data_IF_942232763667
#
_entry.id   IF_942232763667
#
_cell.length_a   1.000
_cell.length_b   1.000
_cell.length_c   1.000
_cell.angle_alpha   90.00
_cell.angle_beta   90.00
_cell.angle_gamma   90.00
#
_symmetry.space_group_name_H-M   'P 1'
#
loop_
_entity.id
_entity.type
_entity.pdbx_description
1 polymer ?
#
# COMPACT_ATOMS: atom_id res chain seq x y z
N UNK A 1 15.89 -32.80 -17.60
CA UNK A 1 15.79 -31.65 -17.29
C UNK A 1 14.80 -31.24 -16.62
N UNK A 2 15.30 -30.17 -15.32
CA UNK A 2 14.94 -29.69 -14.11
C UNK A 2 13.67 -28.89 -14.94
N UNK A 3 12.77 -29.14 -14.44
CA UNK A 3 11.49 -28.05 -14.59
C UNK A 3 11.99 -26.55 -13.76
N UNK A 4 12.44 -25.91 -14.66
CA UNK A 4 13.01 -24.32 -14.14
C UNK A 4 11.55 -24.04 -13.33
N UNK A 5 11.51 -23.71 -12.25
CA UNK A 5 10.09 -22.89 -11.51
C UNK A 5 10.44 -21.95 -11.11
N UNK A 6 10.21 -20.76 -11.71
CA UNK A 6 10.76 -19.22 -11.79
C UNK A 6 10.51 -18.62 -10.11
N UNK A 7 9.46 -19.42 -9.83
CA UNK A 7 9.04 -19.10 -8.46
C UNK A 7 9.91 -18.86 -7.01
N UNK A 8 10.88 -19.83 -7.07
CA UNK A 8 11.63 -20.03 -6.02
C UNK A 8 13.10 -19.99 -6.50
N UNK A 9 13.69 -19.36 -7.48
CA UNK A 9 14.93 -18.81 -7.61
C UNK A 9 15.39 -18.47 -6.79
N UNK A 10 16.74 -18.94 -6.27
CA UNK A 10 17.89 -18.02 -5.24
C UNK A 10 17.75 -16.30 -5.45
N UNK A 11 17.91 -16.27 -6.89
CA UNK A 11 18.34 -14.77 -7.58
C UNK A 11 17.18 -14.67 -8.54
N UNK A 12 16.53 -13.27 -8.57
CA UNK A 12 15.97 -13.20 -9.68
C UNK A 12 16.50 -13.13 -10.82
N UNK A 13 15.81 -13.70 -11.91
CA UNK A 13 15.96 -13.60 -13.66
C UNK A 13 16.20 -12.63 -14.24
N UNK A 14 15.72 -11.58 -13.74
CA UNK A 14 15.92 -9.79 -14.16
C UNK A 14 17.02 -9.47 -13.05
N UNK A 15 18.49 -9.39 -13.74
CA UNK A 15 19.28 -8.80 -12.55
C UNK A 15 19.93 -7.59 -13.20
N UNK A 16 20.95 -7.10 -12.33
CA UNK A 16 21.71 -5.76 -13.48
C UNK A 16 23.28 -6.51 -13.41
N UNK A 17 23.68 -6.67 -14.56
CA UNK A 17 24.46 -7.11 -15.53
C UNK A 17 26.00 -7.31 -14.51
N UNK A 18 26.17 -6.39 -13.78
CA UNK A 18 27.08 -5.80 -12.44
C UNK A 18 27.35 -6.69 -11.20
N UNK A 19 26.16 -7.15 -11.12
CA UNK A 19 26.21 -8.35 -9.65
C UNK A 19 25.96 -9.70 -10.30
N UNK A 20 27.15 -10.52 -9.85
CA UNK A 20 27.01 -11.85 -10.36
C UNK A 20 27.42 -12.49 -9.25
N UNK A 21 27.80 -12.35 -7.80
CA UNK A 21 27.52 -12.99 -6.94
C UNK A 21 26.11 -13.69 -6.27
N UNK A 22 26.45 -14.84 -5.71
CA UNK A 22 24.66 -15.66 -5.28
C UNK A 22 24.59 -14.81 -4.27
N UNK A 23 22.56 -14.72 -4.20
CA UNK A 23 22.32 -14.00 -2.73
C UNK A 23 22.38 -14.77 -1.23
N UNK A 24 22.68 -14.18 -0.55
CA UNK A 24 22.99 -14.87 0.62
C UNK A 24 21.65 -15.04 1.61
N UNK A 25 21.85 -16.36 2.02
CA UNK A 25 20.59 -16.80 3.09
C UNK A 25 20.76 -16.38 4.11
N UNK A 26 19.64 -15.95 4.82
CA UNK A 26 20.16 -15.35 6.15
C UNK A 26 18.71 -15.24 7.09
N UNK A 27 18.86 -15.67 8.51
CA UNK A 27 17.63 -15.17 8.94
C UNK A 27 17.09 -14.20 9.31
N UNK A 28 15.49 -13.73 9.23
CA UNK A 28 15.04 -12.33 9.72
C UNK A 28 16.09 -11.30 10.84
N UNK A 29 16.03 -12.20 12.28
CA UNK A 29 16.91 -11.94 13.00
C UNK A 29 18.26 -11.25 12.46
N UNK A 30 18.95 -11.72 11.60
CA UNK A 30 20.53 -11.24 10.79
C UNK A 30 20.30 -10.06 10.71
N UNK A 31 19.39 -9.22 9.83
CA UNK A 31 19.12 -8.04 9.80
C UNK A 31 17.91 -7.14 10.21
N UNK A 32 17.33 -6.97 11.31
CA UNK A 32 17.10 -6.37 11.48
C UNK A 32 16.67 -7.44 13.16
N UNK A 33 16.63 -5.82 14.12
CA UNK A 33 16.38 -5.79 15.34
C UNK A 33 15.04 -6.15 15.92
N UNK A 34 14.10 -6.96 16.53
CA UNK A 34 12.67 -6.94 17.41
C UNK A 34 13.01 -5.62 17.73
N UNK A 35 11.94 -5.20 18.10
CA UNK A 35 11.67 -4.18 18.90
C UNK A 35 10.21 -4.42 19.88
N UNK A 36 10.84 -4.42 21.65
CA UNK A 36 9.99 -4.43 22.50
C UNK A 36 10.08 -3.02 23.43
N UNK A 37 10.21 -1.70 23.13
CA UNK A 37 9.83 -0.86 23.71
C UNK A 37 8.54 -0.28 23.61
N UNK A 38 7.77 -0.19 25.14
CA UNK A 38 6.99 0.47 25.11
C UNK A 38 6.56 1.91 25.50
N UNK A 39 5.47 2.60 25.18
CA UNK A 39 4.97 3.37 25.57
C UNK A 39 4.82 3.78 26.98
N UNK A 40 5.80 3.54 27.62
CA UNK A 40 5.57 3.72 29.27
C UNK A 40 5.21 5.12 29.55
N UNK A 41 6.13 6.28 29.12
CA UNK A 41 6.06 7.31 29.40
C UNK A 41 4.74 8.42 28.46
N UNK A 42 3.83 7.84 27.82
CA UNK A 42 2.74 8.18 26.94
C UNK A 42 3.57 9.34 26.16
N UNK A 43 4.95 8.90 25.77
CA UNK A 43 5.44 9.56 24.75
C UNK A 43 5.11 9.74 23.28
N UNK A 44 3.77 9.02 23.16
CA UNK A 44 3.34 9.39 21.83
C UNK A 44 1.67 8.65 22.29
N UNK A 45 0.48 9.88 21.80
CA UNK A 45 -0.95 9.52 22.00
C UNK A 45 -1.08 9.09 20.80
N UNK A 46 -0.18 9.27 19.78
CA UNK A 46 -1.13 8.75 17.97
C UNK A 46 -1.04 7.29 18.15
N UNK A 47 -2.25 6.27 18.30
CA UNK A 47 -2.49 5.22 17.82
C UNK A 47 -2.55 4.84 16.22
N UNK A 48 -1.40 4.14 16.11
CA UNK A 48 -1.33 3.34 14.71
C UNK A 48 -2.91 1.61 14.38
N UNK A 49 -2.72 1.43 13.13
CA UNK A 49 -2.90 0.14 12.62
C UNK A 49 -1.95 0.18 11.21
N UNK A 50 -2.15 -1.04 10.70
CA UNK A 50 -1.85 -1.21 9.64
C UNK A 50 -2.69 -1.56 8.78
N UNK A 51 -2.70 -1.02 7.97
CA UNK A 51 -3.56 -1.35 6.30
C UNK A 51 -2.05 -1.67 5.40
N UNK A 52 -2.89 -2.78 4.88
CA UNK A 52 -1.99 -3.36 3.77
C UNK A 52 -1.99 -2.53 2.47
N UNK A 53 -2.78 -1.44 2.19
CA UNK A 53 -2.60 -0.87 1.23
C UNK A 53 -2.09 0.90 1.31
N UNK A 54 -2.50 1.17 2.86
CA UNK A 54 -1.85 2.84 2.97
C UNK A 54 -0.58 2.99 3.71
N UNK A 55 -0.11 1.49 4.39
CA UNK A 55 0.75 1.23 5.38
C UNK A 55 0.90 1.42 6.71
N UNK A 56 1.35 2.16 8.12
CA UNK A 56 1.34 2.56 9.12
C UNK A 56 0.85 3.72 8.90
N UNK A 57 -0.53 3.74 9.63
CA UNK A 57 -1.66 5.18 9.62
C UNK A 57 -2.32 5.71 10.53
N UNK A 58 -2.48 6.50 10.97
CA UNK A 58 -3.60 6.60 12.31
C UNK A 58 -4.66 5.66 12.15
N UNK A 59 -4.82 5.23 13.62
CA UNK A 59 -6.07 4.65 13.60
C UNK A 59 -7.19 4.87 13.42
N UNK A 60 -7.66 6.28 14.45
CA UNK A 60 -8.92 6.94 14.45
C UNK A 60 -9.01 7.74 13.32
N UNK A 61 -8.19 7.91 12.29
CA UNK A 61 -9.08 8.76 10.94
C UNK A 61 -9.15 7.45 10.17
N UNK A 62 -8.37 6.18 10.64
CA UNK A 62 -8.79 5.43 9.21
C UNK A 62 -10.09 4.45 9.22
N UNK A 63 -10.18 4.64 10.65
CA UNK A 63 -12.08 3.77 11.07
C UNK A 63 -12.85 4.56 11.37
N UNK A 64 -12.51 5.91 11.61
CA UNK A 64 -13.57 7.23 11.54
C UNK A 64 -14.15 6.49 13.00
N UNK A 65 -13.40 6.56 13.81
CA UNK A 65 -13.59 5.75 15.50
C UNK A 65 -12.80 5.58 16.13
N UNK A 66 -12.48 5.81 17.56
CA UNK A 66 -11.76 5.23 18.43
C UNK A 66 -11.65 3.72 18.69
N UNK A 67 -10.45 3.04 18.28
CA UNK A 67 -10.23 1.35 18.55
C UNK A 67 -9.33 1.01 19.32
N UNK A 68 -8.53 1.68 19.82
CA UNK A 68 -7.27 1.65 21.07
C UNK A 68 -7.83 1.92 22.17
N UNK A 69 -6.94 1.29 23.07
CA UNK A 69 -7.74 1.26 24.38
C UNK A 69 -7.32 2.74 24.77
N UNK A 70 -7.51 3.51 25.90
CA UNK A 70 -7.48 5.07 26.59
C UNK A 70 -6.33 4.96 27.24
N UNK A 71 -5.96 3.52 27.35
CA UNK A 71 -4.40 3.59 28.39
C UNK A 71 -3.56 3.08 26.92
N UNK A 72 -2.41 3.48 26.60
CA UNK A 72 -1.53 3.16 25.22
C UNK A 72 -0.32 2.57 26.05
N UNK A 73 -0.34 3.12 27.09
CA UNK A 73 1.25 2.56 28.11
C UNK A 73 1.42 1.41 27.38
N UNK A 74 0.74 0.18 27.70
CA UNK A 74 1.36 -1.20 27.04
C UNK A 74 1.28 -1.18 25.55
N UNK A 75 1.50 -0.14 24.67
CA UNK A 75 1.27 -0.31 23.40
C UNK A 75 3.10 -0.17 23.03
N UNK A 76 3.40 -0.99 21.52
CA UNK A 76 4.82 -0.54 21.54
C UNK A 76 4.63 0.90 20.92
N UNK A 77 5.83 1.16 21.49
CA UNK A 77 6.27 2.46 21.04
C UNK A 77 7.27 2.99 19.26
N UNK A 78 6.92 3.04 18.25
CA UNK A 78 7.74 2.94 17.41
C UNK A 78 7.46 4.26 16.60
N UNK A 79 9.33 4.53 16.26
CA UNK A 79 9.59 5.51 15.82
C UNK A 79 10.22 5.29 14.00
N UNK A 80 9.50 7.08 13.26
CA UNK A 80 9.92 6.20 12.05
C UNK A 80 11.29 5.56 11.52
N UNK A 81 11.00 4.78 10.34
CA UNK A 81 11.44 3.55 10.09
C UNK A 81 11.22 2.58 10.98
N UNK A 82 10.56 2.56 11.92
CA UNK A 82 10.44 0.63 12.35
C UNK A 82 9.54 0.38 11.26
N UNK A 83 9.20 -0.76 11.38
CA UNK A 83 8.95 -2.01 10.73
C UNK A 83 7.74 -2.82 11.40
N UNK A 84 6.56 -3.11 11.09
CA UNK A 84 5.55 -4.16 11.93
C UNK A 84 4.67 -4.75 11.26
N UNK A 85 4.77 -5.75 11.52
CA UNK A 85 4.28 -7.47 10.66
C UNK A 85 2.61 -7.40 11.28
N UNK A 86 1.51 -7.43 10.68
CA UNK A 86 0.03 -7.70 10.54
C UNK A 86 0.06 -9.11 10.45
N UNK A 87 -0.35 -9.99 11.35
CA UNK A 87 -0.76 -11.28 11.46
C UNK A 87 -1.91 -11.78 10.50
N UNK A 88 -3.03 -10.87 10.97
CA UNK A 88 -4.34 -10.34 10.03
C UNK A 88 -4.13 -10.96 8.39
N UNK A 89 -4.76 -12.07 7.88
CA UNK A 89 -4.97 -12.34 6.38
C UNK A 89 -6.37 -12.04 5.99
N UNK A 90 -5.98 -11.75 4.46
CA UNK A 90 -7.20 -11.26 3.41
C UNK A 90 -6.74 -12.39 2.71
N UNK A 91 -7.76 -12.14 1.42
CA UNK A 91 -8.18 -12.70 -0.18
C UNK A 91 -6.03 -12.06 -1.02
N UNK A 92 -6.47 -10.84 -0.51
CA UNK A 92 -5.13 -9.83 -1.63
C UNK A 92 -3.80 -10.23 -0.27
N UNK A 93 -3.48 -10.54 0.54
CA UNK A 93 -3.08 -10.72 1.65
C UNK A 93 -2.89 -12.41 2.49
N UNK A 94 -2.90 -12.91 1.67
CA UNK A 94 -2.98 -14.59 2.91
C UNK A 94 -2.01 -14.60 3.71
N UNK A 95 -0.79 -13.74 3.52
CA UNK A 95 0.27 -14.15 4.81
C UNK A 95 0.19 -12.91 5.24
N UNK A 96 -0.49 -12.21 5.27
CA UNK A 96 -0.83 -10.96 6.45
C UNK A 96 0.35 -9.89 5.64
N UNK A 97 0.61 -8.49 6.29
CA UNK A 97 1.16 -7.66 5.22
C UNK A 97 2.50 -6.75 6.78
N UNK A 98 3.75 -6.74 6.26
CA UNK A 98 4.75 -5.75 6.60
C UNK A 98 4.43 -4.47 6.03
N UNK A 99 4.87 -3.50 7.34
CA UNK A 99 4.71 -1.96 6.67
C UNK A 99 5.69 -1.18 7.32
N UNK A 100 6.41 -0.16 6.82
CA UNK A 100 7.05 0.54 7.63
C UNK A 100 6.25 2.18 7.93
N UNK A 101 6.74 2.28 9.17
CA UNK A 101 6.32 3.99 9.44
C UNK A 101 7.24 4.99 9.00
N UNK A 102 6.53 5.56 7.90
CA UNK A 102 6.82 6.61 7.07
C UNK A 102 5.94 7.69 7.24
N UNK A 103 4.90 8.19 7.70
CA UNK A 103 3.90 8.91 8.08
C UNK A 103 3.79 9.90 8.89
N UNK A 104 4.94 9.27 10.05
CA UNK A 104 5.04 10.03 11.26
C UNK A 104 6.01 9.68 12.11
N UNK A 105 6.43 10.08 12.92
CA UNK A 105 7.73 10.54 13.45
C UNK A 105 8.00 9.46 14.33
N UNK A 106 6.54 9.29 15.49
CA UNK A 106 6.39 8.09 16.20
C UNK A 106 4.86 8.13 16.44
N UNK A 107 4.85 6.75 17.30
CA UNK A 107 3.32 6.42 17.20
C UNK A 107 2.97 5.25 18.05
N UNK A 108 2.09 4.50 18.14
CA UNK A 108 2.04 3.79 19.17
C UNK A 108 0.82 2.28 18.70
N UNK A 109 1.49 1.06 18.75
CA UNK A 109 0.96 0.08 17.90
C UNK A 109 0.78 -1.00 19.20
N UNK A 110 -0.55 -1.82 19.12
CA UNK A 110 -0.72 -2.67 19.59
C UNK A 110 0.46 -3.98 19.59
N UNK A 111 0.30 -4.61 20.60
CA UNK A 111 1.12 -5.65 21.18
C UNK A 111 0.97 -7.38 20.22
N UNK A 112 0.02 -7.30 19.52
CA UNK A 112 -0.62 -8.02 18.78
C UNK A 112 0.25 -8.03 17.40
N UNK A 113 1.22 -7.07 16.63
CA UNK A 113 1.87 -6.95 15.72
C UNK A 113 3.14 -7.17 16.37
N UNK A 114 4.27 -7.66 15.27
CA UNK A 114 5.68 -8.12 15.70
C UNK A 114 6.15 -6.78 14.87
N UNK A 115 7.00 -5.88 16.12
CA UNK A 115 7.59 -5.30 15.65
C UNK A 115 9.34 -5.03 15.68
N UNK A 116 9.92 -4.47 14.64
CA UNK A 116 11.30 -4.76 14.11
C UNK A 116 12.04 -3.36 13.69
N UNK A 117 13.19 -3.28 13.82
CA UNK A 117 14.05 -2.15 13.38
C UNK A 117 15.21 -2.80 12.06
N UNK A 118 15.62 -2.35 10.89
CA UNK A 118 16.41 -2.83 10.36
C UNK A 118 17.67 -2.03 10.79
N UNK A 119 18.71 -3.30 10.64
CA UNK A 119 20.05 -3.31 11.28
C UNK A 119 21.01 -2.53 9.72
N UNK A 120 22.01 -2.21 10.18
CA UNK A 120 23.17 -1.39 9.17
C UNK A 120 23.59 -2.20 8.22
N UNK A 121 23.06 -3.43 8.13
CA UNK A 121 23.69 -4.46 6.72
C UNK A 121 22.19 -4.34 6.06
N UNK A 122 21.33 -4.17 6.51
CA UNK A 122 19.90 -4.04 5.14
C UNK A 122 19.93 -2.75 4.81
N UNK A 123 19.57 -2.50 3.41
CA UNK A 123 19.35 -1.40 3.11
C UNK A 123 17.49 -0.97 3.61
N UNK A 124 16.53 -0.04 4.26
CA UNK A 124 15.42 0.07 4.62
C UNK A 124 14.72 0.24 3.29
N UNK A 125 14.67 0.91 2.43
CA UNK A 125 14.41 0.94 1.05
C UNK A 125 14.04 -0.01 0.46
N UNK A 126 15.29 -0.85 0.42
CA UNK A 126 15.01 -1.95 -0.04
C UNK A 126 13.68 -3.37 0.67
N UNK A 127 13.92 -3.36 1.94
CA UNK A 127 13.48 -3.38 2.96
C UNK A 127 11.79 -3.95 2.63
N UNK A 128 11.21 -2.69 2.56
CA UNK A 128 10.21 -1.57 2.13
C UNK A 128 9.67 -2.57 0.82
N UNK A 129 10.09 -2.55 -0.37
CA UNK A 129 9.80 -3.51 -1.35
C UNK A 129 10.06 -4.97 -0.97
N UNK A 130 10.71 -5.66 -0.72
CA UNK A 130 11.08 -6.67 -0.41
C UNK A 130 9.89 -7.49 0.22
N UNK A 131 9.26 -6.61 0.97
CA UNK A 131 8.30 -6.95 1.62
C UNK A 131 6.71 -6.94 0.88
N UNK A 132 6.66 -5.67 -0.10
CA UNK A 132 5.59 -6.02 -0.89
C UNK A 132 5.44 -7.16 -2.40
N UNK A 133 6.70 -7.67 -1.50
CA UNK A 133 6.71 -8.68 -2.71
C UNK A 133 6.23 -10.42 -2.07
N UNK A 134 6.11 -11.14 -2.97
CA UNK A 134 5.71 -12.61 -2.39
C UNK A 134 6.58 -13.48 -2.16
N UNK A 135 8.26 -13.18 -1.85
CA UNK A 135 9.44 -13.59 -1.95
C UNK A 135 9.33 -14.28 -0.41
N UNK A 136 9.03 -13.40 0.87
CA UNK A 136 9.12 -13.82 2.03
C UNK A 136 7.52 -14.94 2.43
N UNK A 137 6.68 -15.19 1.17
CA UNK A 137 5.43 -15.98 1.94
C UNK A 137 5.77 -17.28 2.06
N UNK A 138 6.98 -18.04 1.90
CA UNK A 138 7.07 -19.37 2.08
C UNK A 138 7.89 -19.50 3.74
N UNK A 139 8.32 -18.80 3.66
CA UNK A 139 8.84 -18.54 5.06
C UNK A 139 7.66 -18.11 6.22
N UNK A 140 6.76 -17.74 5.98
CA UNK A 140 5.63 -17.12 6.74
C UNK A 140 5.26 -18.71 6.60
N UNK A 141 4.75 -19.55 5.70
CA UNK A 141 3.32 -20.61 5.35
C UNK A 141 4.28 -21.87 6.01
N UNK A 142 5.55 -22.08 6.38
CA UNK A 142 6.66 -22.84 6.81
C UNK A 142 6.26 -23.21 8.09
N UNK A 143 5.61 -21.93 9.19
CA UNK A 143 5.78 -21.36 10.59
C UNK A 143 4.09 -21.66 11.04
N UNK A 144 3.45 -21.10 9.38
CA UNK A 144 1.78 -21.13 10.41
C UNK A 144 1.08 -22.20 10.37
N UNK A 145 1.13 -22.42 11.41
CA UNK A 145 0.54 -23.90 12.37
C UNK A 145 -0.68 -24.29 11.22
N UNK A 146 -1.40 -25.62 10.83
CA UNK A 146 -2.28 -26.03 10.58
C UNK A 146 -3.61 -25.85 11.66
N UNK A 147 -4.80 -25.27 10.83
CA UNK A 147 -5.88 -24.40 12.11
C UNK A 147 -5.31 -22.90 12.73
N UNK A 148 -4.37 -22.35 11.43
CA UNK A 148 -3.74 -20.95 12.02
C UNK A 148 -5.02 -20.08 11.20
N UNK A 149 -5.83 -20.56 10.47
CA UNK A 149 -7.18 -19.50 9.87
C UNK A 149 -8.60 -19.23 10.76
N UNK A 150 -8.47 -19.50 12.15
CA UNK A 150 -9.35 -19.23 12.60
C UNK A 150 -9.44 -17.83 13.30
N UNK A 151 -10.42 -17.04 13.36
CA UNK A 151 -10.54 -15.89 13.47
C UNK A 151 -10.08 -14.56 12.70
N UNK A 152 -9.46 -15.13 11.47
CA UNK A 152 -8.88 -14.42 10.38
C UNK A 152 -7.28 -13.89 11.20
N UNK A 153 -6.59 -14.36 11.99
CA UNK A 153 -5.10 -14.09 12.15
C UNK A 153 -4.34 -15.19 11.81
N UNK A 154 -3.01 -15.35 11.54
CA UNK A 154 -1.94 -16.59 11.60
C UNK A 154 -1.54 -16.55 13.13
N UNK A 155 -1.82 -18.10 13.25
CA UNK A 155 -1.05 -18.23 14.44
C UNK A 155 0.63 -19.23 14.22
N UNK A 156 1.81 -17.93 15.15
CA UNK A 156 3.16 -18.56 15.01
C UNK A 156 3.46 -17.88 15.72
N UNK A 157 4.25 -18.21 16.62
CA UNK A 157 5.74 -17.70 17.83
C UNK A 157 6.47 -16.45 17.28
N UNK A 158 6.39 -15.64 17.80
CA UNK A 158 7.02 -14.66 17.40
C UNK A 158 8.48 -14.82 16.80
N UNK A 159 9.21 -15.83 17.52
CA UNK A 159 10.65 -16.04 17.37
C UNK A 159 10.59 -17.01 16.57
N UNK A 160 9.86 -17.97 16.29
CA UNK A 160 9.59 -18.41 14.75
C UNK A 160 9.45 -17.53 13.62
N UNK A 161 8.98 -16.45 13.45
CA UNK A 161 8.66 -15.46 12.53
C UNK A 161 10.29 -14.72 12.48
N UNK A 162 11.37 -14.41 13.69
CA UNK A 162 12.62 -14.08 13.38
C UNK A 162 13.71 -15.09 12.72
N UNK A 163 13.06 -16.22 12.95
CA UNK A 163 14.11 -17.00 12.28
C UNK A 163 13.78 -17.82 10.98
N UNK A 164 12.86 -16.87 10.25
CA UNK A 164 12.21 -17.18 9.03
C UNK A 164 13.77 -17.05 8.17
N UNK A 165 13.96 -17.45 6.89
CA UNK A 165 14.95 -17.32 5.97
C UNK A 165 14.69 -16.73 5.39
N UNK A 166 15.92 -15.76 4.18
CA UNK A 166 15.02 -14.84 3.14
C UNK A 166 16.78 -14.95 2.81
N UNK A 167 16.53 -14.69 0.92
CA UNK A 167 17.52 -14.49 0.27
C UNK A 167 17.66 -12.83 0.04
N UNK A 168 19.04 -12.48 0.50
CA UNK A 168 19.09 -10.82 0.58
C UNK A 168 20.23 -10.86 -0.69
N UNK A 169 20.46 -10.14 -1.62
CA UNK A 169 21.63 -9.67 -2.04
C UNK A 169 22.88 -8.70 -0.92
N UNK A 170 24.06 -8.28 -1.85
CA UNK A 170 24.91 -7.37 -1.71
C UNK A 170 24.02 -5.86 -1.00
N UNK A 171 24.08 -5.62 0.08
CA UNK A 171 24.23 -4.20 0.44
C UNK A 171 23.95 -3.01 -1.38
N UNK A 172 25.03 -3.31 -2.04
CA UNK A 172 25.32 -2.37 -3.07
C UNK A 172 24.14 -2.70 -3.81
N UNK A 173 24.35 -4.15 -4.14
CA UNK A 173 22.83 -4.10 -5.20
C UNK A 173 21.44 -4.15 -4.27
N UNK A 174 21.08 -4.02 -3.23
CA UNK A 174 19.93 -3.78 -2.43
C UNK A 174 19.81 -2.11 -2.92
N UNK A 175 20.41 -1.23 -2.44
CA UNK A 175 20.28 -0.32 -2.91
C UNK A 175 19.79 0.57 -4.37
N UNK A 176 20.45 -0.07 -5.60
CA UNK A 176 20.28 0.02 -6.96
C UNK A 176 18.99 -0.83 -7.24
N UNK A 177 18.68 -1.86 -6.27
CA UNK A 177 17.33 -2.28 -6.57
C UNK A 177 15.93 -1.72 -5.75
N UNK A 178 16.43 -0.89 -4.70
CA UNK A 178 15.33 0.48 -3.97
C UNK A 178 15.31 1.50 -4.68
N UNK A 179 16.07 1.98 -5.54
CA UNK A 179 16.20 3.39 -6.40
C UNK A 179 15.37 3.02 -7.83
N UNK A 180 15.70 1.88 -7.88
CA UNK A 180 14.22 1.94 -9.08
C UNK A 180 12.62 1.49 -8.96
N UNK A 181 12.83 0.63 -7.62
CA UNK A 181 11.54 0.76 -7.19
C UNK A 181 11.00 1.95 -6.22
N UNK A 182 11.56 2.76 -5.71
CA UNK A 182 11.19 3.93 -5.27
C UNK A 182 10.86 5.29 -6.65
N UNK A 183 11.51 4.77 -7.55
CA UNK A 183 11.98 5.60 -9.23
C UNK A 183 10.13 5.27 -9.28
N UNK A 184 9.95 4.32 -9.51
CA UNK A 184 8.60 3.38 -10.33
C UNK A 184 7.46 4.30 -9.27
N UNK A 185 7.16 4.01 -7.89
CA UNK A 185 6.67 4.37 -6.95
C UNK A 185 6.10 5.48 -6.98
N UNK A 186 7.19 6.76 -7.49
CA UNK A 186 6.92 7.94 -7.42
C UNK A 186 6.26 8.57 -8.92
N UNK A 187 6.74 7.50 -9.61
CA UNK A 187 6.18 8.30 -11.03
C UNK A 187 4.46 7.91 -11.14
N UNK A 188 4.27 6.23 -10.18
CA UNK A 188 2.86 6.02 -10.28
C UNK A 188 2.06 6.93 -9.24
N UNK A 189 2.83 7.40 -8.24
CA UNK A 189 1.81 8.44 -7.39
C UNK A 189 1.50 9.94 -8.07
N UNK A 190 2.87 10.18 -8.86
CA UNK A 190 2.69 11.67 -9.50
C UNK A 190 1.38 11.31 -10.61
N UNK A 191 1.44 10.17 -11.23
CA UNK A 191 0.51 9.87 -12.46
C UNK A 191 -1.58 9.41 -11.53
N UNK A 192 -0.91 9.25 -10.39
CA UNK A 192 -2.29 8.88 -9.70
C UNK A 192 -2.64 10.35 -9.13
N UNK A 193 -1.93 11.49 -9.04
CA UNK A 193 -2.72 12.83 -8.76
C UNK A 193 -3.24 13.07 -9.83
N UNK A 194 -2.05 13.39 -10.97
CA UNK A 194 -2.48 14.04 -12.27
C UNK A 194 -3.68 13.74 -13.04
N UNK A 195 -4.17 11.96 -13.15
CA UNK A 195 -5.32 11.46 -13.60
C UNK A 195 -6.25 12.42 -13.21
N UNK A 196 -6.65 12.68 -11.90
CA UNK A 196 -7.88 13.28 -11.46
C UNK A 196 -7.82 14.40 -11.88
N UNK A 197 -6.67 15.36 -12.00
CA UNK A 197 -6.73 17.00 -11.73
C UNK A 197 -7.60 17.02 -13.75
N UNK A 198 -6.69 16.28 -14.43
CA UNK A 198 -7.05 16.00 -15.70
C UNK A 198 -8.52 15.90 -16.20
N UNK A 199 -9.12 14.24 -15.88
CA UNK A 199 -10.38 14.35 -15.89
C UNK A 199 -11.19 15.45 -14.85
N UNK A 200 -11.07 15.83 -14.15
CA UNK A 200 -12.28 17.50 -13.54
C UNK A 200 -11.51 17.94 -15.05
N UNK A 201 -10.98 18.50 -15.34
CA UNK A 201 -10.51 19.89 -16.20
C UNK A 201 -11.21 19.10 -17.82
N UNK A 202 -11.26 18.21 -18.57
CA UNK A 202 -11.77 17.67 -19.04
C UNK A 202 -13.71 17.89 -18.81
N UNK A 203 -13.70 17.30 -18.15
CA UNK A 203 -15.83 17.60 -17.61
C UNK A 203 -15.87 18.66 -17.54
N UNK A 204 -15.14 19.64 -16.53
CA UNK A 204 -15.41 21.30 -17.05
C UNK A 204 -15.57 21.71 -17.93
N UNK A 205 -14.48 21.45 -19.32
CA UNK A 205 -14.40 21.99 -20.51
C UNK A 205 -15.80 21.22 -21.01
N UNK A 206 -16.08 19.81 -21.13
CA UNK A 206 -17.22 19.31 -21.33
C UNK A 206 -18.84 20.19 -21.07
N UNK A 207 -18.34 20.68 -19.99
CA UNK A 207 -19.81 21.60 -19.70
C UNK A 207 -20.11 22.86 -20.19
N UNK A 208 -18.61 23.36 -20.21
CA UNK A 208 -18.75 25.17 -20.55
C UNK A 208 -19.40 24.48 -22.05
N UNK A 209 -18.44 23.95 -22.80
CA UNK A 209 -18.86 23.86 -24.30
C UNK A 209 -20.87 23.37 -24.29
N UNK A 210 -21.11 22.23 -23.60
CA UNK A 210 -22.97 21.87 -23.71
C UNK A 210 -23.40 23.06 -23.23
N UNK A 211 -22.98 24.30 -22.04
CA UNK A 211 -23.63 25.13 -22.19
C UNK A 211 -23.96 26.70 -23.15
N UNK A 212 -22.87 26.81 -23.95
CA UNK A 212 -22.47 27.54 -25.28
C UNK A 212 -23.10 27.14 -26.01
N UNK A 213 -23.29 25.80 -26.33
CA UNK A 213 -24.35 24.78 -27.18
C UNK A 213 -25.53 25.28 -27.36
N UNK A 214 -26.09 25.23 -26.02
CA UNK A 214 -27.77 25.46 -25.64
C UNK A 214 -27.69 27.24 -25.65
N UNK A 215 -26.82 28.39 -25.48
CA UNK A 215 -26.82 29.61 -25.37
C UNK A 215 -27.57 29.81 -26.88
N UNK A 216 -26.19 29.06 -27.49
CA UNK A 216 -26.62 29.53 -29.04
C UNK A 216 -27.94 29.05 -29.67
N UNK A 217 -28.56 27.26 -29.56
CA UNK A 217 -29.79 27.62 -29.30
C UNK A 217 -30.73 27.99 -28.79
N UNK A 218 -30.59 29.09 -28.09
CA UNK A 218 -31.83 29.77 -27.27
C UNK A 218 -31.66 30.84 -27.52
N UNK A 219 -30.77 31.20 -28.81
CA UNK A 219 -30.43 32.64 -29.70
C UNK A 219 -30.73 32.36 -30.93
N UNK A 220 -30.99 31.00 -31.28
CA UNK A 220 -32.30 30.71 -32.46
C UNK A 220 -33.28 30.44 -32.74
N UNK A 221 -33.59 29.68 -31.54
CA UNK A 221 -34.49 29.57 -31.23
C UNK A 221 -35.85 29.99 -30.65
N UNK A 222 -35.51 31.57 -30.95
CA UNK A 222 -36.99 32.46 -30.39
C UNK A 222 -37.64 32.64 -32.65
N UNK A 223 -36.92 31.68 -32.95
CA UNK A 223 -37.92 31.53 -34.24
C UNK A 223 -37.72 29.48 -34.94
N UNK A 224 -38.79 29.08 -34.41
CA UNK A 224 -39.74 28.05 -34.82
C UNK A 224 -39.38 26.94 -34.57
N UNK A 225 -38.98 26.44 -33.56
CA UNK A 225 -38.71 24.53 -33.44
C UNK A 225 -38.91 23.93 -32.32
N UNK A 226 -39.98 23.68 -31.76
CA UNK A 226 -40.11 23.22 -30.36
C UNK A 226 -39.52 21.71 -30.05
N UNK A 227 -39.41 21.08 -31.37
CA UNK A 227 -39.04 19.82 -31.64
C UNK A 227 -37.87 19.44 -31.58
N UNK A 228 -36.69 20.64 -32.58
CA UNK A 228 -35.44 20.06 -32.26
C UNK A 228 -34.74 20.69 -31.03
N UNK A 229 -35.20 21.68 -30.12
CA UNK A 229 -34.92 21.99 -29.03
C UNK A 229 -35.21 20.77 -28.08
N UNK A 230 -36.17 19.94 -27.69
CA UNK A 230 -36.42 18.67 -27.02
C UNK A 230 -35.46 17.38 -27.26
N UNK A 231 -35.12 16.92 -29.06
CA UNK A 231 -33.89 16.24 -29.13
C UNK A 231 -32.36 16.81 -28.19
N UNK A 232 -32.05 17.86 -28.38
CA UNK A 232 -31.02 18.38 -27.88
C UNK A 232 -31.07 18.63 -26.42
N UNK A 233 -31.91 18.28 -25.83
CA UNK A 233 -31.94 18.90 -24.28
C UNK A 233 -31.98 17.26 -24.05
N UNK A 234 -32.60 16.37 -24.43
CA UNK A 234 -32.27 14.59 -24.25
C UNK A 234 -30.95 14.16 -24.79
N UNK A 235 -30.16 14.55 -25.51
CA UNK A 235 -28.77 14.32 -25.88
C UNK A 235 -28.05 14.91 -24.96
N UNK A 236 -28.09 16.67 -24.35
CA UNK A 236 -26.92 16.62 -23.19
C UNK A 236 -27.70 16.35 -21.92
N UNK A 237 -28.79 15.98 -21.51
CA UNK A 237 -29.19 14.61 -20.61
C UNK A 237 -28.33 13.35 -20.33
N UNK A 238 -28.26 12.88 -22.13
CA UNK A 238 -27.47 11.54 -22.06
C UNK A 238 -25.76 11.99 -21.43
N UNK A 239 -25.37 12.95 -22.25
CA UNK A 239 -23.85 13.13 -22.13
C UNK A 239 -23.95 13.37 -20.35
N UNK A 240 -24.45 14.00 -19.68
CA UNK A 240 -24.44 14.68 -18.58
C UNK A 240 -24.65 12.88 -17.57
N UNK A 241 -25.99 12.10 -18.20
CA UNK A 241 -25.95 11.04 -17.32
C UNK A 241 -24.11 10.25 -17.40
N UNK A 242 -24.10 10.06 -18.63
CA UNK A 242 -22.97 8.97 -18.48
C UNK A 242 -21.17 10.05 -17.90
N UNK A 243 -20.96 11.48 -17.70
CA UNK A 243 -20.31 12.24 -17.31
C UNK A 243 -20.56 11.70 -15.68
N UNK A 244 -21.90 11.46 -15.11
CA UNK A 244 -22.07 11.35 -13.85
C UNK A 244 -22.06 9.83 -13.45
N UNK A 245 -22.01 8.74 -14.18
CA UNK A 245 -21.69 7.01 -14.28
C UNK A 245 -20.45 7.08 -13.89
N UNK A 246 -19.63 7.93 -15.11
CA UNK A 246 -18.08 7.77 -15.33
C UNK A 246 -16.98 8.35 -13.84
N UNK A 247 -17.97 9.45 -13.37
CA UNK A 247 -17.81 9.92 -11.99
C UNK A 247 -18.19 9.13 -10.53
N UNK A 248 -19.01 8.67 -10.62
CA UNK A 248 -19.73 7.52 -9.77
C UNK A 248 -18.90 6.40 -9.74
N UNK A 249 -18.05 5.33 -10.49
CA UNK A 249 -17.30 5.04 -10.63
C UNK A 249 -16.33 4.42 -9.82
N UNK A 250 -16.26 5.74 -9.12
CA UNK A 250 -14.76 6.34 -8.50
C UNK A 250 -14.71 5.91 -6.98
N UNK A 251 -16.38 5.31 -6.51
CA UNK A 251 -16.40 5.05 -4.55
C UNK A 251 -16.38 3.67 -3.95
N UNK A 252 -15.98 3.47 -5.11
CA UNK A 252 -15.70 1.66 -4.95
C UNK A 252 -14.69 1.01 -4.40
#
# INVERSE_FOLDING_TARGET
MEHYNPIFSKVPTLRFAEFTDEWGKYELSHFVTRITRRNKNNESSLPLTISAQYGLVDQISFFNKTVASVDLSGYYLLYNGDFAYNKSYSNDYAWGAVKRLDKYEKGCLSSLYFVFRPNDNIDSDYLTHYFESSKWHKGISNIAGEGARNHGLLNMAVDDYFATKHYLPSLPEQKKIARIFNAITKRIEIQNKIIPVKKSQIISLVIEIAISILSLIGSIVSFNSFSICNNLIKLLWTIFKEVKRLWSQKKQ
#
